data_IF_559523778685
#
_entry.id   IF_559523778685
#
_cell.length_a   1.000
_cell.length_b   1.000
_cell.length_c   1.000
_cell.angle_alpha   90.00
_cell.angle_beta   90.00
_cell.angle_gamma   90.00
#
_symmetry.space_group_name_H-M   'P 1'
#
loop_
_entity.id
_entity.type
_entity.pdbx_description
1 polymer ?
#
# COMPACT_ATOMS: atom_id res chain seq x y z
N UNK A 1 -43.01 -0.03 -65.96
CA UNK A 1 -43.49 -0.01 -64.46
C UNK A 1 -42.18 -1.24 -63.72
N UNK A 2 -41.38 -0.75 -63.18
CA UNK A 2 -40.31 -1.64 -62.49
C UNK A 2 -40.90 -1.69 -60.84
N UNK A 3 -41.17 -2.41 -60.23
CA UNK A 3 -41.72 -2.29 -59.16
C UNK A 3 -40.74 -3.14 -58.06
N UNK A 4 -40.24 -1.50 -57.46
CA UNK A 4 -39.19 -1.73 -56.34
C UNK A 4 -39.78 -3.19 -55.30
N UNK A 5 -39.11 -4.11 -55.22
CA UNK A 5 -39.64 -4.84 -54.02
C UNK A 5 -39.36 -4.13 -52.72
N UNK A 6 -39.88 -3.24 -51.68
CA UNK A 6 -39.31 -3.05 -50.65
C UNK A 6 -38.69 -3.98 -49.62
N UNK A 7 -37.48 -4.03 -49.70
CA UNK A 7 -36.72 -4.38 -48.54
C UNK A 7 -36.47 -4.50 -47.28
N UNK A 8 -38.09 -5.56 -46.79
CA UNK A 8 -38.68 -5.74 -45.12
C UNK A 8 -37.76 -5.55 -43.92
N UNK A 9 -36.24 -6.11 -44.82
CA UNK A 9 -35.23 -5.84 -43.15
C UNK A 9 -34.67 -4.37 -43.31
N UNK A 10 -34.49 -3.58 -44.53
CA UNK A 10 -34.13 -2.47 -44.28
C UNK A 10 -35.01 -1.63 -43.42
N UNK A 11 -36.57 -1.53 -43.90
CA UNK A 11 -37.61 -0.98 -43.40
C UNK A 11 -37.52 -0.99 -41.77
N UNK A 12 -37.81 -2.45 -41.53
CA UNK A 12 -37.81 -2.62 -39.89
C UNK A 12 -36.43 -1.72 -39.27
N UNK A 13 -35.36 -2.04 -39.91
CA UNK A 13 -33.86 -1.55 -38.90
C UNK A 13 -34.56 0.22 -39.19
N UNK A 14 -35.05 0.59 -40.20
CA UNK A 14 -35.30 1.72 -40.37
C UNK A 14 -36.22 2.30 -38.79
N UNK A 15 -36.91 1.27 -39.04
CA UNK A 15 -38.54 2.17 -38.36
C UNK A 15 -38.01 1.63 -36.61
N UNK A 16 -37.37 0.84 -36.64
CA UNK A 16 -36.63 0.64 -35.03
C UNK A 16 -35.27 1.48 -34.77
N UNK A 17 -34.99 2.10 -35.93
CA UNK A 17 -34.04 3.42 -35.78
C UNK A 17 -34.74 4.79 -35.74
N UNK A 18 -35.75 4.94 -36.34
CA UNK A 18 -36.47 6.31 -36.18
C UNK A 18 -37.44 6.12 -34.60
N UNK A 19 -37.97 5.09 -34.85
CA UNK A 19 -38.94 5.64 -33.20
C UNK A 19 -38.50 4.90 -32.40
N UNK A 20 -37.42 3.95 -32.22
CA UNK A 20 -36.67 3.90 -31.28
C UNK A 20 -35.42 4.10 -30.62
N UNK A 21 -35.13 5.68 -31.29
CA UNK A 21 -33.99 6.68 -30.79
C UNK A 21 -33.31 6.73 -29.44
N UNK A 22 -34.45 6.78 -28.52
CA UNK A 22 -34.17 6.92 -27.23
C UNK A 22 -33.89 5.81 -26.15
N UNK A 23 -34.15 4.48 -26.71
CA UNK A 23 -34.22 3.40 -26.17
C UNK A 23 -32.99 3.08 -26.56
N UNK A 24 -32.25 3.11 -28.21
CA UNK A 24 -31.05 2.75 -28.44
C UNK A 24 -30.56 3.62 -28.09
N UNK A 25 -30.26 4.83 -27.17
CA UNK A 25 -29.60 5.49 -26.92
C UNK A 25 -29.18 5.00 -25.66
N UNK A 26 -29.55 4.71 -25.26
CA UNK A 26 -30.34 4.19 -23.71
C UNK A 26 -29.65 3.19 -23.33
N UNK A 27 -29.73 1.93 -24.49
CA UNK A 27 -28.93 0.95 -23.84
C UNK A 27 -27.67 0.97 -24.81
N UNK A 28 -27.33 1.82 -25.70
CA UNK A 28 -26.01 1.37 -25.92
C UNK A 28 -25.02 2.45 -24.43
N UNK A 29 -25.76 3.74 -23.88
CA UNK A 29 -25.29 4.58 -22.49
C UNK A 29 -25.28 2.94 -21.19
N UNK A 30 -26.26 2.51 -21.45
CA UNK A 30 -26.13 1.33 -20.48
C UNK A 30 -24.70 0.59 -20.53
N UNK A 31 -24.59 -0.38 -21.80
CA UNK A 31 -23.61 -0.70 -22.37
C UNK A 31 -22.17 0.10 -22.39
N UNK A 32 -21.95 1.33 -22.57
CA UNK A 32 -20.90 1.57 -21.97
C UNK A 32 -20.56 1.72 -20.67
N UNK A 33 -21.39 1.92 -19.81
CA UNK A 33 -20.92 2.28 -18.38
C UNK A 33 -21.07 0.79 -17.90
N UNK A 34 -21.36 -0.37 -18.57
CA UNK A 34 -21.04 -1.76 -18.00
C UNK A 34 -19.44 -1.67 -18.11
N UNK A 35 -19.15 -1.14 -19.24
CA UNK A 35 -17.73 -2.00 -19.94
C UNK A 35 -16.73 -0.29 -19.29
N UNK A 36 -17.58 0.71 -18.78
CA UNK A 36 -16.79 1.65 -17.84
C UNK A 36 -16.27 1.03 -16.62
N UNK A 37 -17.54 0.30 -15.95
CA UNK A 37 -17.16 -0.20 -14.67
C UNK A 37 -16.01 -1.05 -14.60
N UNK A 38 -16.39 -1.85 -15.21
CA UNK A 38 -15.44 -3.44 -15.78
C UNK A 38 -13.33 -2.70 -15.97
N UNK A 39 -13.97 -1.47 -16.52
CA UNK A 39 -12.66 -1.17 -16.91
C UNK A 39 -11.57 -0.36 -15.38
N UNK A 40 -12.55 0.72 -15.16
CA UNK A 40 -12.70 1.27 -13.76
C UNK A 40 -11.91 0.10 -12.45
N UNK A 41 -12.67 -0.88 -12.75
CA UNK A 41 -12.41 -2.19 -11.59
C UNK A 41 -11.07 -2.52 -11.78
N UNK A 42 -10.53 -2.45 -13.00
CA UNK A 42 -9.76 -2.84 -13.55
C UNK A 42 -8.45 -1.96 -13.32
N UNK A 43 -8.51 -0.77 -14.00
CA UNK A 43 -7.41 -0.24 -13.11
C UNK A 43 -7.37 0.37 -11.95
N UNK A 44 -8.50 -0.07 -11.13
CA UNK A 44 -8.44 0.18 -9.56
C UNK A 44 -7.61 -0.81 -9.00
N UNK A 45 -7.82 -1.87 -9.75
CA UNK A 45 -7.26 -3.26 -9.03
C UNK A 45 -5.84 -3.00 -9.48
N UNK A 46 -5.01 -2.39 -10.46
CA UNK A 46 -3.68 -2.04 -10.89
C UNK A 46 -3.23 -1.30 -10.03
N UNK A 47 -3.78 -0.45 -9.81
CA UNK A 47 -3.28 0.67 -9.21
C UNK A 47 -2.92 0.25 -7.40
N UNK A 48 -4.15 -0.14 -6.99
CA UNK A 48 -3.79 -0.62 -5.60
C UNK A 48 -2.86 -1.65 -5.14
N UNK A 49 -2.49 -2.68 -6.29
CA UNK A 49 -1.38 -3.40 -6.32
C UNK A 49 -0.56 -2.74 -6.43
N UNK A 50 -0.02 -1.50 -6.95
CA UNK A 50 1.20 -0.78 -7.14
C UNK A 50 1.48 -0.47 -5.57
N UNK A 51 0.39 0.10 -4.72
CA UNK A 51 0.43 0.73 -3.80
C UNK A 51 0.67 -0.16 -2.82
N UNK A 52 0.54 -1.64 -2.33
CA UNK A 52 0.43 -2.36 -1.84
C UNK A 52 2.32 -2.65 -1.57
N UNK A 53 2.45 -2.67 -3.16
CA UNK A 53 4.34 -3.27 -3.00
C UNK A 53 4.83 -2.21 -2.01
N UNK A 54 4.41 -0.97 -2.79
CA UNK A 54 5.37 -0.14 -1.62
C UNK A 54 5.34 -0.10 -0.52
N UNK A 55 3.76 -0.15 0.06
CA UNK A 55 3.76 -0.30 1.37
C UNK A 55 4.23 -1.57 1.88
N UNK A 56 4.33 -2.43 1.59
CA UNK A 56 4.89 -4.12 1.82
C UNK A 56 6.31 -3.54 2.46
N UNK A 57 6.98 -3.09 1.04
CA UNK A 57 8.64 -2.44 1.53
C UNK A 57 8.58 -1.70 2.11
N UNK A 58 7.87 -0.89 2.66
CA UNK A 58 8.65 0.00 4.10
C UNK A 58 8.16 -0.66 5.32
N UNK A 59 6.43 -1.66 5.77
CA UNK A 59 6.45 -2.08 6.73
C UNK A 59 8.26 -3.14 7.19
N UNK A 60 8.35 -3.45 6.15
CA UNK A 60 9.69 -4.33 5.96
C UNK A 60 10.46 -3.74 6.46
N UNK A 61 10.75 -2.51 5.84
CA UNK A 61 12.54 -1.47 6.63
C UNK A 61 11.90 -0.73 7.87
N UNK A 62 10.72 -0.30 8.52
CA UNK A 62 10.55 -0.88 9.52
C UNK A 62 10.61 -1.50 10.81
N UNK A 63 10.49 -2.68 10.29
CA UNK A 63 11.06 -3.76 11.23
C UNK A 63 12.23 -4.10 11.48
N UNK A 64 12.80 -3.41 10.09
CA UNK A 64 14.68 -3.97 10.15
C UNK A 64 15.23 -3.29 11.18
N UNK A 65 14.51 -2.08 11.07
CA UNK A 65 14.69 -0.32 11.83
C UNK A 65 14.69 -1.07 13.66
N UNK A 66 13.45 -1.29 13.29
CA UNK A 66 13.07 -1.74 14.75
C UNK A 66 13.76 -2.84 15.38
N UNK A 67 14.09 -3.97 14.88
CA UNK A 67 14.93 -4.77 15.03
C UNK A 67 16.42 -4.11 15.12
N UNK A 68 16.98 -3.46 14.43
CA UNK A 68 18.21 -2.81 14.76
C UNK A 68 18.26 -1.78 16.00
N UNK A 69 17.25 -1.00 16.15
CA UNK A 69 17.01 0.06 17.88
C UNK A 69 17.24 -0.94 18.82
N UNK A 70 16.69 -2.31 18.38
CA UNK A 70 16.82 -3.19 19.94
C UNK A 70 18.03 -4.00 20.25
N UNK A 71 19.16 -4.16 18.86
CA UNK A 71 20.21 -4.38 18.92
C UNK A 71 20.96 -3.41 19.44
N UNK A 72 21.07 -2.22 18.96
CA UNK A 72 21.36 -1.10 19.33
C UNK A 72 21.52 -0.73 20.84
N UNK A 73 20.41 -0.53 21.99
CA UNK A 73 19.74 -0.56 22.93
C UNK A 73 20.33 -1.86 24.16
N UNK A 74 20.55 -3.06 22.92
CA UNK A 74 20.87 -4.03 24.22
C UNK A 74 22.46 -4.20 24.12
N UNK A 75 22.96 -3.43 23.19
CA UNK A 75 24.53 -3.28 22.98
C UNK A 75 24.90 -1.87 23.99
N UNK A 76 24.01 -0.83 23.91
CA UNK A 76 24.37 0.62 25.00
C UNK A 76 23.66 -0.13 26.41
N UNK A 77 23.39 -1.05 26.65
CA UNK A 77 22.60 -1.88 28.05
C UNK A 77 24.19 -1.65 28.75
N UNK A 78 24.53 -0.71 30.24
CA UNK A 78 25.59 -0.79 30.56
C UNK A 78 26.41 -1.80 31.05
N UNK A 79 26.02 -3.32 30.99
CA UNK A 79 26.78 -4.44 30.94
C UNK A 79 28.38 -4.01 30.12
N UNK A 80 28.24 -4.08 28.74
CA UNK A 80 29.24 -3.78 27.72
C UNK A 80 29.92 -2.32 28.38
N UNK A 81 30.07 -1.32 28.52
CA UNK A 81 30.85 -0.30 29.20
C UNK A 81 31.34 -1.28 30.64
N UNK A 82 31.00 -1.70 31.63
CA UNK A 82 30.95 -1.80 32.78
C UNK A 82 31.84 -3.61 32.83
N UNK A 83 31.99 -4.47 31.71
CA UNK A 83 32.66 -5.75 31.41
C UNK A 83 33.74 -5.36 30.88
N UNK A 84 33.94 -4.11 29.93
CA UNK A 84 34.94 -3.47 29.47
C UNK A 84 35.97 -3.14 30.21
N UNK A 85 35.08 -2.25 31.18
CA UNK A 85 36.36 -1.45 32.41
C UNK A 85 36.31 -2.66 33.32
N UNK A 86 35.86 -3.69 33.47
CA UNK A 86 36.50 -4.67 34.38
C UNK A 86 37.57 -5.30 34.03
N UNK A 87 37.62 -5.73 32.46
CA UNK A 87 38.18 -6.50 32.17
C UNK A 87 39.44 -5.72 31.38
N UNK A 88 39.24 -4.48 31.02
CA UNK A 88 40.38 -4.38 30.47
C UNK A 88 41.28 -2.73 31.39
N UNK A 89 40.64 -2.26 32.32
CA UNK A 89 41.59 -1.62 33.33
C UNK A 89 41.35 -1.91 34.85
N UNK A 90 40.98 -2.84 34.87
CA UNK A 90 40.73 -3.77 36.18
C UNK A 90 40.41 -3.10 37.54
N UNK A 91 39.16 -2.38 36.65
CA UNK A 91 38.62 -2.14 37.32
C UNK A 91 37.78 -2.99 38.58
N UNK A 92 38.48 -3.09 40.14
CA UNK A 92 37.35 -3.28 41.07
C UNK A 92 36.55 -2.61 41.86
N UNK A 93 35.17 -2.85 42.25
CA UNK A 93 34.37 -2.26 42.84
C UNK A 93 34.93 -2.04 44.21
N UNK A 94 35.42 -0.69 44.54
CA UNK A 94 35.78 0.00 46.08
C UNK A 94 34.92 -0.78 46.97
N UNK A 95 35.81 -1.48 47.46
CA UNK A 95 34.89 -1.70 49.84
C UNK A 95 34.83 -1.06 50.15
N UNK A 96 33.89 -0.81 50.96
CA UNK A 96 32.92 0.36 51.63
C UNK A 96 34.04 1.34 52.43
N UNK A 97 35.14 0.49 52.86
CA UNK A 97 36.00 1.56 53.48
C UNK A 97 36.57 3.16 52.94
N UNK A 98 36.35 2.85 51.37
CA UNK A 98 37.28 3.53 50.21
C UNK A 98 36.59 4.61 49.46
N UNK A 99 35.17 4.57 50.17
CA UNK A 99 33.42 5.40 49.76
C UNK A 99 34.09 6.98 50.16
N UNK A 100 34.05 8.07 49.52
CA UNK A 100 33.47 9.39 49.93
C UNK A 100 32.81 9.26 49.25
N UNK A 101 31.42 9.79 50.10
CA UNK A 101 30.51 10.29 49.63
C UNK A 101 30.16 11.99 49.91
N UNK A 102 30.29 12.94 48.64
CA UNK A 102 30.19 14.20 48.68
C UNK A 102 28.71 14.36 48.57
N UNK A 103 28.41 15.32 49.55
CA UNK A 103 27.10 16.26 49.98
C UNK A 103 27.34 17.11 49.27
N UNK A 104 26.55 17.91 48.12
CA UNK A 104 26.16 18.91 47.93
C UNK A 104 25.22 19.34 48.49
N UNK A 105 25.83 20.46 48.85
CA UNK A 105 24.85 21.97 50.06
C UNK A 105 24.15 22.48 49.54
#
# INVERSE_FOLDING_TARGET
MTKTTPNLAKLIATDLITVGRWSLLLMVLIFATAMGVVFATHHARQAITEKDHTLVERERLDSEWRNLMLEETALAEHSRVQDLAKKDLEMKRPDGDKEVVITLK
#
